data_IF_623125698003
#
_entry.id   IF_623125698003
#
_cell.length_a   1.000
_cell.length_b   1.000
_cell.length_c   1.000
_cell.angle_alpha   90.00
_cell.angle_beta   90.00
_cell.angle_gamma   90.00
#
_symmetry.space_group_name_H-M   'P 1'
#
loop_
_entity.id
_entity.type
_entity.pdbx_description
1 polymer ?
#
# COMPACT_ATOMS: atom_id res chain seq x y z
N UNK A 1 -12.75 0.12 4.08
CA UNK A 1 -12.52 -0.77 5.63
C UNK A 1 -12.27 -0.41 6.58
N UNK A 2 -13.36 -1.63 7.33
CA UNK A 2 -14.30 -1.68 8.11
C UNK A 2 -13.02 -2.41 9.86
N UNK A 3 -13.17 -1.14 10.28
CA UNK A 3 -11.69 -1.51 11.42
C UNK A 3 -12.52 -2.27 12.58
N UNK A 4 -11.51 -3.88 13.29
CA UNK A 4 -12.72 -3.95 14.30
C UNK A 4 -11.53 -4.46 15.44
N UNK A 5 -11.46 -3.85 16.49
CA UNK A 5 -10.59 -3.71 17.87
C UNK A 5 -11.18 -4.36 18.88
N UNK A 6 -12.18 -4.68 18.66
CA UNK A 6 -13.29 -5.93 19.82
C UNK A 6 -13.39 -7.38 18.54
N UNK A 7 -12.34 -8.50 19.44
CA UNK A 7 -12.34 -9.80 18.78
C UNK A 7 -13.51 -10.22 19.25
N UNK A 8 -14.28 -10.03 20.57
CA UNK A 8 -15.55 -10.99 20.94
C UNK A 8 -16.48 -10.66 20.39
N UNK A 9 -16.46 -9.40 19.60
CA UNK A 9 -17.80 -8.36 18.87
C UNK A 9 -17.65 -8.61 17.44
N UNK A 10 -17.09 -9.70 16.80
CA UNK A 10 -16.75 -9.81 15.53
C UNK A 10 -17.96 -9.82 14.63
N UNK A 11 -18.38 -9.03 13.44
CA UNK A 11 -19.05 -9.65 12.18
C UNK A 11 -19.08 -11.35 12.22
N UNK A 12 -20.39 -11.50 11.32
CA UNK A 12 -20.05 -12.88 10.69
C UNK A 12 -19.57 -12.62 9.19
N UNK A 13 -18.61 -12.80 9.20
CA UNK A 13 -18.14 -12.33 7.66
C UNK A 13 -18.43 -13.27 6.55
N UNK A 14 -19.01 -13.14 5.03
CA UNK A 14 -19.24 -13.35 3.81
C UNK A 14 -18.20 -14.06 2.97
N UNK A 15 -18.53 -15.32 3.49
CA UNK A 15 -17.34 -16.33 2.12
C UNK A 15 -15.69 -15.67 2.79
N UNK A 16 -15.18 -16.54 3.94
CA UNK A 16 -14.23 -14.87 4.71
C UNK A 16 -12.87 -15.34 4.01
N UNK A 17 -12.32 -14.62 3.35
CA UNK A 17 -11.10 -14.88 2.39
C UNK A 17 -9.47 -14.03 3.70
N UNK A 18 -9.27 -15.03 4.43
CA UNK A 18 -7.99 -14.38 5.51
C UNK A 18 -6.76 -14.42 5.56
N UNK A 19 -5.80 -12.98 5.90
CA UNK A 19 -4.97 -13.06 5.96
C UNK A 19 -4.34 -12.99 7.27
N UNK A 20 -2.98 -13.41 7.41
CA UNK A 20 -2.65 -12.92 9.19
C UNK A 20 -1.36 -12.68 9.19
N UNK A 21 -0.55 -11.79 9.59
CA UNK A 21 0.62 -11.03 9.53
C UNK A 21 0.69 -9.66 10.65
N UNK A 22 1.99 -9.65 11.11
CA UNK A 22 2.01 -8.12 11.75
C UNK A 22 2.25 -6.99 10.76
N UNK A 23 2.60 -7.34 9.13
CA UNK A 23 2.17 -5.92 8.12
C UNK A 23 2.60 -4.53 8.63
N UNK A 24 4.15 -4.92 8.88
CA UNK A 24 4.91 -3.55 9.52
C UNK A 24 5.64 -2.95 8.28
N UNK A 25 5.13 -2.02 8.62
CA UNK A 25 5.44 -0.56 7.10
C UNK A 25 5.04 -0.73 6.07
N UNK A 26 3.60 -1.72 5.81
CA UNK A 26 2.54 -2.25 4.98
C UNK A 26 3.82 -2.06 2.99
N UNK A 27 4.30 -2.57 2.74
CA UNK A 27 5.68 -2.53 1.93
C UNK A 27 5.07 -3.35 0.35
N UNK A 28 5.80 -3.33 -0.72
CA UNK A 28 5.13 -4.01 -1.70
C UNK A 28 4.97 -5.28 -1.61
N UNK A 29 5.74 -5.92 -0.49
CA UNK A 29 5.40 -7.43 -0.77
C UNK A 29 4.34 -7.56 0.24
N UNK A 30 3.76 -7.32 1.39
CA UNK A 30 2.60 -6.79 1.94
C UNK A 30 1.30 -6.47 1.21
N UNK A 31 1.81 -5.54 0.46
CA UNK A 31 0.64 -5.03 -0.67
C UNK A 31 0.35 -6.27 -1.73
N UNK A 32 1.93 -6.78 -2.39
CA UNK A 32 1.12 -7.81 -3.66
C UNK A 32 0.29 -9.28 -2.42
N UNK A 33 0.79 -9.64 -0.97
CA UNK A 33 -0.08 -10.43 -0.47
C UNK A 33 -1.62 -9.75 -0.48
N UNK A 34 -1.88 -8.71 -0.10
CA UNK A 34 -3.28 -7.99 0.25
C UNK A 34 -4.08 -7.99 -0.90
N UNK A 35 -3.49 -7.53 -1.97
CA UNK A 35 -4.39 -7.27 -3.48
C UNK A 35 -4.23 -8.89 -3.80
N UNK A 36 -4.02 -10.31 -3.68
CA UNK A 36 -3.87 -11.58 -3.81
C UNK A 36 -5.30 -11.84 -3.17
N UNK A 37 -5.50 -11.28 -2.20
CA UNK A 37 -5.97 -11.79 -0.83
C UNK A 37 -7.54 -11.38 -0.99
N UNK A 38 -7.76 -9.74 -2.07
CA UNK A 38 -8.92 -9.15 -2.32
C UNK A 38 -9.18 -9.87 -3.46
N UNK A 39 -8.48 -9.76 -4.43
CA UNK A 39 -8.44 -10.14 -5.74
C UNK A 39 -9.37 -11.66 -5.22
N UNK A 40 -9.27 -12.56 -4.74
CA UNK A 40 -9.72 -14.19 -3.90
C UNK A 40 -11.15 -13.92 -3.48
N UNK A 41 -11.54 -13.17 -2.60
CA UNK A 41 -12.20 -12.19 -1.95
C UNK A 41 -13.24 -11.75 -2.95
N UNK A 42 -13.66 -11.52 -3.81
CA UNK A 42 -13.77 -10.75 -5.03
C UNK A 42 -13.85 -11.92 -6.00
N UNK A 43 -13.29 -12.72 -6.35
CA UNK A 43 -13.56 -13.67 -7.01
C UNK A 43 -14.57 -14.91 -6.55
N UNK A 44 -15.05 -14.65 -5.65
CA UNK A 44 -15.80 -15.95 -4.93
C UNK A 44 -16.98 -15.39 -4.12
N UNK A 45 -16.96 -14.17 -4.25
CA UNK A 45 -18.17 -12.76 -4.06
C UNK A 45 -18.15 -13.09 -2.40
N UNK A 46 -16.76 -13.22 -1.27
CA UNK A 46 -16.81 -13.17 -0.66
C UNK A 46 -16.26 -11.89 0.00
N UNK A 47 -15.28 -11.62 1.32
CA UNK A 47 -15.00 -10.35 1.85
C UNK A 47 -13.50 -10.78 2.19
N UNK A 48 -12.89 -9.39 2.13
CA UNK A 48 -11.23 -9.55 2.65
C UNK A 48 -11.20 -9.43 4.41
N UNK A 49 -10.50 -10.21 4.78
CA UNK A 49 -10.05 -10.17 6.42
C UNK A 49 -8.79 -9.83 6.85
N UNK A 50 -8.09 -8.96 6.62
CA UNK A 50 -7.02 -8.66 7.11
C UNK A 50 -6.64 -8.76 8.92
N UNK A 51 -6.31 -9.71 9.53
CA UNK A 51 -5.63 -9.92 10.58
C UNK A 51 -4.60 -9.80 11.29
N UNK A 52 -4.17 -8.23 12.12
CA UNK A 52 -3.08 -7.90 12.90
C UNK A 52 -2.86 -8.28 14.29
N UNK A 53 -2.11 -7.92 14.24
CA UNK A 53 -1.58 -8.05 16.11
C UNK A 53 -1.04 -6.19 16.70
N UNK A 54 -1.68 -5.86 18.00
CA UNK A 54 -1.23 -5.01 18.48
C UNK A 54 -1.43 -5.05 20.07
N UNK A 55 -0.19 -5.13 20.71
CA UNK A 55 1.23 -4.49 20.39
C UNK A 55 2.10 -6.30 19.49
N UNK A 56 2.84 -5.41 18.64
CA UNK A 56 3.24 -6.47 17.63
C UNK A 56 3.69 -7.37 18.37
N UNK A 57 4.00 -8.91 17.63
CA UNK A 57 3.98 -9.88 18.62
C UNK A 57 5.37 -10.45 19.40
N UNK A 58 6.40 -9.10 18.52
CA UNK A 58 7.98 -9.46 18.89
C UNK A 58 8.29 -8.78 20.39
N UNK A 59 7.11 -7.48 20.82
CA UNK A 59 7.64 -6.85 21.87
C UNK A 59 6.74 -7.84 22.91
N UNK A 60 6.03 -8.46 22.65
CA UNK A 60 5.75 -9.06 24.03
C UNK A 60 6.43 -10.78 24.30
N UNK A 61 6.81 -11.44 22.61
CA UNK A 61 7.88 -12.71 22.94
C UNK A 61 9.21 -12.07 23.20
N UNK A 62 9.64 -11.31 23.06
CA UNK A 62 10.75 -10.57 23.13
C UNK A 62 10.84 -9.17 23.95
N UNK A 63 10.69 -9.35 25.25
CA UNK A 63 10.68 -7.80 25.53
C UNK A 63 11.51 -7.17 25.25
N UNK A 64 12.95 -7.77 25.84
CA UNK A 64 14.22 -6.87 25.89
C UNK A 64 14.56 -6.49 24.64
N UNK A 65 13.86 -6.84 22.94
CA UNK A 65 14.77 -7.06 22.45
C UNK A 65 14.37 -5.23 22.09
N UNK A 66 15.65 -4.83 21.19
CA UNK A 66 15.44 -3.48 20.37
C UNK A 66 14.75 -3.24 19.28
N UNK A 67 13.95 -4.17 18.74
CA UNK A 67 12.81 -3.99 17.77
C UNK A 67 12.26 -2.98 17.29
N UNK A 68 12.86 -2.14 16.04
CA UNK A 68 12.14 -0.83 15.84
C UNK A 68 10.72 -1.01 14.65
N UNK A 69 9.66 -0.75 15.02
CA UNK A 69 8.32 -1.01 14.39
C UNK A 69 8.63 0.38 12.78
N UNK A 70 8.13 -0.39 11.70
CA UNK A 70 8.12 0.53 10.89
C UNK A 70 6.93 1.63 10.57
N UNK A 71 5.80 0.90 11.13
CA UNK A 71 4.60 1.78 11.32
C UNK A 71 3.72 1.59 12.55
N UNK A 72 3.61 2.71 13.49
CA UNK A 72 2.73 2.60 14.77
C UNK A 72 1.20 1.64 14.02
N UNK A 73 0.38 1.62 15.10
CA UNK A 73 -1.00 1.16 14.38
C UNK A 73 -1.61 2.14 13.98
N UNK A 74 -1.80 2.96 14.27
CA UNK A 74 -2.54 4.14 13.89
C UNK A 74 -1.65 4.43 12.13
N UNK A 75 -0.92 4.54 11.85
CA UNK A 75 0.18 4.58 10.50
C UNK A 75 -0.25 3.42 9.95
N UNK A 76 0.04 2.20 10.41
CA UNK A 76 -0.42 1.17 9.26
C UNK A 76 -1.85 1.02 9.02
N UNK A 77 -3.13 1.54 10.14
CA UNK A 77 -4.55 1.86 8.98
C UNK A 77 -4.66 2.54 8.45
N UNK A 78 -3.75 3.53 8.06
CA UNK A 78 -3.88 4.95 7.29
C UNK A 78 -3.35 4.07 6.08
N UNK A 79 -2.26 3.24 5.91
CA UNK A 79 -1.73 2.73 5.07
C UNK A 79 -2.65 1.43 4.26
N UNK A 80 -3.13 0.67 5.02
CA UNK A 80 -3.89 -0.29 4.90
C UNK A 80 -5.53 0.08 4.12
N UNK A 81 -6.09 1.26 4.88
CA UNK A 81 -6.90 2.14 3.99
C UNK A 81 -7.07 2.44 2.78
N UNK A 82 -5.50 2.69 1.89
CA UNK A 82 -5.20 2.59 0.55
C UNK A 82 -5.82 1.41 -0.35
N UNK A 83 -5.65 0.32 0.10
CA UNK A 83 -5.21 -1.35 0.22
C UNK A 83 -6.94 -2.04 -0.38
N UNK A 84 -7.80 -0.94 -0.14
CA UNK A 84 -9.40 -1.52 -0.43
C UNK A 84 -9.95 -2.86 0.33
N UNK A 85 -9.32 -3.46 1.54
CA UNK A 85 -9.66 -4.36 2.32
C UNK A 85 -10.84 -4.04 2.94
N UNK A 86 -11.74 -5.20 3.03
CA UNK A 86 -12.94 -4.86 3.27
C UNK A 86 -13.21 -4.58 5.23
N UNK A 87 -12.38 -5.64 5.76
CA UNK A 87 -12.14 -5.77 7.68
C UNK A 87 -10.68 -5.88 7.37
N UNK A 88 -10.11 -4.86 8.50
CA UNK A 88 -9.32 -5.12 9.25
C UNK A 88 -9.26 -5.30 10.41
N UNK A 89 -9.10 -6.42 11.08
CA UNK A 89 -9.03 -7.22 13.05
C UNK A 89 -7.76 -6.97 13.43
N UNK A 90 -7.98 -6.17 14.30
CA UNK A 90 -7.06 -5.50 15.24
C UNK A 90 -6.49 -6.44 16.83
N UNK A 91 -5.97 -7.20 16.53
CA UNK A 91 -6.08 -8.92 17.63
C UNK A 91 -5.08 -8.17 18.80
N UNK A 92 -5.84 -7.81 20.23
CA UNK A 92 -4.94 -7.96 20.65
C UNK A 92 -3.30 -8.95 21.35
N UNK A 93 -2.60 -8.80 21.08
CA UNK A 93 -1.55 -9.87 21.44
C UNK A 93 -0.59 -9.34 22.55
N UNK A 94 -1.15 -11.16 23.68
CA UNK A 94 -0.99 -10.84 25.08
C UNK A 94 0.04 -12.23 25.24
N UNK A 95 0.39 -12.19 26.48
CA UNK A 95 1.24 -12.86 27.04
C UNK A 95 0.38 -14.35 26.81
N UNK A 96 -0.89 -14.35 27.16
CA UNK A 96 -1.76 -15.62 27.39
C UNK A 96 -2.34 -16.12 25.64
N UNK A 97 -2.56 -15.23 24.84
CA UNK A 97 -2.51 -15.14 23.49
C UNK A 97 -1.08 -15.66 22.80
N UNK A 98 -0.27 -15.36 23.16
CA UNK A 98 1.08 -16.17 22.69
C UNK A 98 1.53 -17.57 23.52
N UNK A 99 0.55 -18.05 23.97
CA UNK A 99 0.55 -19.42 25.00
C UNK A 99 -0.11 -20.28 24.42
N UNK A 100 -1.19 -20.03 23.44
CA UNK A 100 -2.16 -20.91 22.62
C UNK A 100 -1.58 -22.02 22.12
N UNK A 101 -1.87 -23.20 22.09
CA UNK A 101 -1.40 -24.41 21.16
C UNK A 101 -1.77 -24.14 19.80
N UNK A 102 -1.26 -24.65 18.83
CA UNK A 102 -1.39 -24.85 17.57
C UNK A 102 -2.91 -25.26 17.29
N UNK A 103 -3.46 -26.09 18.12
CA UNK A 103 -5.19 -26.58 18.33
C UNK A 103 -5.71 -25.14 18.37
N UNK A 104 -5.43 -24.98 19.52
CA UNK A 104 -6.34 -23.66 20.22
C UNK A 104 -6.43 -22.47 19.47
N UNK A 105 -5.43 -22.28 18.74
CA UNK A 105 -5.08 -20.84 18.02
C UNK A 105 -5.60 -21.44 16.30
N UNK A 106 -6.16 -22.88 15.71
CA UNK A 106 -6.76 -22.78 14.56
C UNK A 106 -8.41 -22.63 15.46
N UNK A 107 -8.72 -24.14 16.50
CA UNK A 107 -10.19 -23.50 16.59
C UNK A 107 -10.41 -22.66 17.23
N UNK A 108 -9.94 -22.24 18.21
CA UNK A 108 -10.85 -21.05 18.96
C UNK A 108 -10.56 -19.34 18.47
N UNK A 109 -9.72 -19.63 17.50
CA UNK A 109 -8.82 -18.64 17.24
C UNK A 109 -9.37 -18.03 15.71
N UNK A 110 -9.07 -18.91 14.78
CA UNK A 110 -9.45 -18.86 13.08
C UNK A 110 -10.63 -19.27 13.46
N UNK A 111 -11.00 -20.80 13.53
CA UNK A 111 -12.60 -20.82 12.71
C UNK A 111 -13.63 -20.63 13.56
N UNK A 112 -13.23 -20.30 15.09
CA UNK A 112 -14.35 -20.00 15.73
C UNK A 112 -14.68 -18.56 15.78
N UNK A 113 -14.04 -17.32 15.50
CA UNK A 113 -13.96 -16.23 15.06
C UNK A 113 -14.22 -15.52 13.45
N UNK A 114 -13.44 -15.98 12.82
CA UNK A 114 -13.43 -16.01 11.42
C UNK A 114 -14.70 -17.09 10.67
N UNK A 115 -14.78 -17.67 10.98
CA UNK A 115 -15.03 -19.28 9.88
C UNK A 115 -14.76 -19.03 8.54
N UNK A 116 -13.67 -18.96 8.46
CA UNK A 116 -12.61 -18.67 6.60
C UNK A 116 -13.36 -19.80 5.84
N UNK A 117 -13.35 -18.87 4.49
CA UNK A 117 -13.38 -19.89 3.37
C UNK A 117 -12.09 -20.11 2.71
N UNK A 118 -11.25 -19.43 3.07
CA UNK A 118 -9.94 -19.27 2.47
C UNK A 118 -8.97 -18.64 3.19
N UNK A 119 -7.92 -19.27 3.70
CA UNK A 119 -6.68 -18.91 4.62
C UNK A 119 -5.47 -19.03 3.36
N UNK A 120 -4.71 -17.29 3.50
CA UNK A 120 -3.76 -16.89 2.68
C UNK A 120 -3.06 -16.86 3.20
N UNK A 121 -1.65 -17.81 3.18
CA UNK A 121 -0.49 -17.62 4.07
C UNK A 121 0.73 -18.24 3.51
N UNK A 122 1.68 -17.03 3.85
CA UNK A 122 3.15 -17.83 3.23
C UNK A 122 3.60 -18.74 4.10
N UNK A 123 4.83 -19.58 3.44
CA UNK A 123 4.90 -21.32 3.64
C UNK A 123 5.91 -21.02 4.50
N UNK A 124 6.43 -20.17 5.44
CA UNK A 124 7.09 -19.65 6.50
C UNK A 124 6.11 -19.29 7.99
N UNK A 125 4.91 -19.48 7.67
CA UNK A 125 4.09 -18.91 8.51
C UNK A 125 3.95 -19.94 9.76
N UNK A 126 4.18 -19.52 11.11
CA UNK A 126 4.51 -20.66 11.89
C UNK A 126 3.60 -19.50 13.47
N UNK A 127 2.97 -20.60 13.91
CA UNK A 127 1.87 -19.83 14.96
C UNK A 127 2.04 -20.70 16.03
N UNK A 128 0.98 -20.78 16.81
CA UNK A 128 0.53 -21.37 18.22
C UNK A 128 1.97 -21.14 19.37
N UNK A 129 1.81 -21.79 20.28
CA UNK A 129 2.59 -21.99 21.51
C UNK A 129 4.36 -22.65 21.10
N UNK A 130 5.79 -21.93 20.96
CA UNK A 130 6.59 -22.33 20.51
C UNK A 130 6.47 -22.70 19.26
N UNK A 131 5.41 -22.06 18.22
CA UNK A 131 5.86 -21.73 17.00
C UNK A 131 5.82 -23.59 16.50
N UNK A 132 4.98 -24.74 17.34
CA UNK A 132 5.07 -25.64 16.48
C UNK A 132 3.83 -25.81 15.55
N UNK A 133 2.50 -24.56 14.93
CA UNK A 133 1.41 -24.69 14.17
C UNK A 133 2.60 -24.30 12.83
N UNK A 134 2.34 -24.77 11.92
CA UNK A 134 2.67 -24.75 10.13
C UNK A 134 1.47 -24.80 9.22
N UNK A 135 1.99 -24.62 7.95
CA UNK A 135 0.83 -24.64 6.86
C UNK A 135 0.54 -26.33 6.81
N UNK A 136 0.96 -27.08 6.90
CA UNK A 136 0.59 -28.45 6.55
C UNK A 136 -0.06 -28.83 7.87
N UNK A 137 0.16 -27.84 9.22
CA UNK A 137 -1.02 -28.25 10.04
C UNK A 137 -2.41 -27.37 10.21
N UNK A 138 -2.13 -26.35 9.43
CA UNK A 138 -2.89 -25.93 8.64
C UNK A 138 -3.97 -26.52 7.46
N UNK A 139 -2.92 -26.93 6.88
CA UNK A 139 -4.11 -28.11 5.56
C UNK A 139 -4.28 -29.12 6.10
N UNK A 140 -4.16 -29.29 7.00
CA UNK A 140 -4.64 -30.63 7.74
C UNK A 140 -5.88 -30.65 8.71
N UNK A 141 -6.02 -29.16 9.31
CA UNK A 141 -7.51 -28.87 9.97
C UNK A 141 -8.28 -28.63 8.65
N UNK A 142 -8.08 -27.97 7.69
CA UNK A 142 -8.45 -27.33 6.96
C UNK A 142 -9.51 -28.28 5.94
N UNK A 143 -9.36 -30.27 6.14
CA UNK A 143 -10.78 -30.76 5.58
C UNK A 143 -10.99 -31.22 7.10
N UNK A 144 -10.87 -30.32 8.24
CA UNK A 144 -11.54 -30.96 9.10
C UNK A 144 -12.78 -29.88 9.48
N UNK A 145 -12.66 -28.34 9.20
CA UNK A 145 -13.21 -27.46 9.56
C UNK A 145 -13.81 -26.56 8.18
N UNK A 146 -13.65 -27.63 6.91
CA UNK A 146 -13.92 -27.04 5.64
C UNK A 146 -13.27 -25.35 5.23
N UNK A 147 -12.29 -25.51 5.46
CA UNK A 147 -11.35 -24.11 4.99
C UNK A 147 -10.22 -24.19 3.88
N UNK A 148 -10.10 -23.53 3.23
CA UNK A 148 -9.01 -24.13 1.88
C UNK A 148 -7.40 -23.33 2.27
N UNK A 149 -6.26 -23.57 2.47
CA UNK A 149 -5.07 -22.81 2.69
C UNK A 149 -4.81 -22.92 1.74
N UNK A 150 -4.38 -21.41 0.64
CA UNK A 150 -3.58 -21.05 -0.24
C UNK A 150 -2.42 -20.43 0.02
N UNK A 151 -1.28 -20.86 -0.27
CA UNK A 151 0.29 -20.68 0.05
C UNK A 151 0.90 -20.03 -1.13
N UNK A 152 1.45 -19.01 -0.17
CA UNK A 152 2.33 -17.98 -1.01
C UNK A 152 3.90 -18.42 -1.02
N UNK A 153 4.29 -17.97 -2.85
CA UNK A 153 5.26 -18.67 -3.17
C UNK A 153 6.60 -18.22 -1.99
N UNK A 154 7.32 -19.45 -1.98
CA UNK A 154 8.95 -18.77 -1.15
C UNK A 154 9.40 -17.57 -1.64
N UNK A 155 9.83 -17.61 -2.85
CA UNK A 155 10.22 -16.10 -3.06
C UNK A 155 9.37 -14.67 -2.57
N UNK A 156 8.22 -14.96 -2.80
CA UNK A 156 7.31 -13.64 -2.64
C UNK A 156 7.86 -13.15 -1.21
N UNK A 157 7.72 -14.65 -0.28
CA UNK A 157 7.92 -14.30 1.11
C UNK A 157 9.59 -13.71 1.30
N UNK A 158 10.33 -14.40 0.86
CA UNK A 158 11.72 -13.57 0.65
C UNK A 158 11.82 -11.94 0.46
N UNK A 159 11.44 -11.61 -1.00
CA UNK A 159 10.97 -10.73 -0.92
C UNK A 159 10.53 -9.83 0.11
N UNK A 160 9.25 -10.23 0.96
CA UNK A 160 8.88 -9.74 1.64
C UNK A 160 10.35 -9.56 3.39
N UNK A 161 10.45 -10.28 3.44
CA UNK A 161 11.11 -10.15 4.40
C UNK A 161 12.59 -9.37 4.23
N UNK A 162 12.98 -9.79 2.87
CA UNK A 162 13.95 -8.55 2.53
C UNK A 162 13.83 -6.97 2.81
N UNK A 163 12.49 -6.75 1.92
CA UNK A 163 12.50 -5.38 2.06
C UNK A 163 11.90 -4.80 3.49
N UNK A 164 11.48 -5.34 4.25
CA UNK A 164 11.20 -4.48 5.61
C UNK A 164 12.77 -4.58 6.53
N UNK A 165 13.90 -5.24 6.20
CA UNK A 165 14.68 -5.05 6.82
C UNK A 165 16.03 -4.13 5.92
N UNK A 166 16.26 -3.78 4.67
CA UNK A 166 15.84 -2.81 3.41
C UNK A 166 15.55 -1.61 3.47
N UNK A 167 14.10 -1.68 4.43
CA UNK A 167 13.48 -0.11 4.64
C UNK A 167 14.16 0.59 5.78
N UNK A 168 14.22 -0.21 6.81
CA UNK A 168 14.98 0.01 8.19
C UNK A 168 16.02 0.27 8.05
N UNK A 169 16.89 -0.33 7.18
CA UNK A 169 18.40 0.10 6.95
C UNK A 169 18.17 1.77 6.00
N UNK A 170 17.90 1.88 5.26
CA UNK A 170 17.58 2.81 4.29
C UNK A 170 17.24 4.40 5.39
N UNK A 171 15.78 3.77 6.17
CA UNK A 171 15.44 5.12 7.30
C UNK A 171 16.79 5.32 7.82
N UNK A 172 17.54 4.29 8.50
CA UNK A 172 19.05 4.70 9.66
C UNK A 172 19.91 5.51 8.61
N UNK A 173 19.93 5.04 7.83
CA UNK A 173 20.82 5.68 6.95
C UNK A 173 20.35 7.26 6.24
N UNK A 174 19.59 7.58 6.45
CA UNK A 174 18.82 8.81 5.51
C UNK A 174 18.32 8.80 3.59
N UNK A 175 18.79 7.18 3.67
CA UNK A 175 18.32 7.39 2.41
C UNK A 175 16.68 7.15 1.81
N UNK A 176 16.07 7.72 2.51
CA UNK A 176 14.23 8.00 2.22
C UNK A 176 13.95 7.57 0.84
N UNK A 177 14.97 7.81 -0.18
CA UNK A 177 14.06 7.79 -1.63
C UNK A 177 13.91 6.14 -1.57
N UNK A 178 14.91 5.04 -1.49
CA UNK A 178 15.07 4.03 -1.02
C UNK A 178 14.37 3.56 -0.36
N UNK A 179 14.00 3.85 0.96
CA UNK A 179 13.40 3.37 1.83
C UNK A 179 11.65 3.22 1.00
N UNK A 180 10.92 4.67 0.55
CA UNK A 180 9.81 5.17 0.30
C UNK A 180 9.75 4.05 -1.29
N UNK A 181 10.88 4.04 -2.30
CA UNK A 181 10.99 3.02 -3.68
C UNK A 181 10.63 1.44 -3.10
N UNK A 182 11.03 1.21 -2.13
CA UNK A 182 11.12 -0.04 -1.49
C UNK A 182 9.64 -0.41 -0.88
N UNK A 183 8.80 0.99 0.11
CA UNK A 183 7.77 0.62 0.36
C UNK A 183 6.70 0.92 -0.48
N UNK A 184 6.59 1.59 -1.92
CA UNK A 184 5.87 2.07 -2.95
C UNK A 184 4.76 3.38 -1.77
N UNK A 185 5.25 3.66 -1.03
CA UNK A 185 4.55 5.15 -0.16
C UNK A 185 5.88 5.77 0.80
N UNK A 186 4.98 7.04 0.72
CA UNK A 186 5.98 7.60 2.14
C UNK A 186 6.15 7.07 3.54
N UNK A 187 7.22 7.03 3.93
CA UNK A 187 7.32 6.82 4.97
C UNK A 187 6.61 8.28 6.26
N UNK A 188 5.68 7.74 7.21
CA UNK A 188 5.12 8.46 7.72
C UNK A 188 5.57 8.69 8.94
N UNK A 189 5.63 9.52 9.93
CA UNK A 189 5.95 10.02 11.34
C UNK A 189 4.46 10.70 11.68
N UNK A 190 3.81 9.65 12.09
CA UNK A 190 2.48 10.60 12.95
C UNK A 190 2.58 10.87 14.72
N UNK A 191 2.31 11.89 15.37
CA UNK A 191 2.14 11.67 16.51
C UNK A 191 1.15 13.31 16.76
N UNK A 192 1.26 13.53 18.05
CA UNK A 192 0.95 15.12 18.81
C UNK A 192 1.46 15.90 18.69
N UNK A 193 1.24 17.12 18.76
CA UNK A 193 1.61 18.54 18.21
C UNK A 193 1.77 19.07 20.06
N UNK A 194 2.77 18.95 20.17
CA UNK A 194 3.25 19.54 21.99
C UNK A 194 4.46 20.92 22.16
N UNK A 195 3.86 21.35 23.01
CA UNK A 195 4.79 22.44 23.38
C UNK A 195 6.28 22.77 23.43
N UNK A 196 6.73 23.64 22.36
CA UNK A 196 8.01 23.31 22.30
C UNK A 196 8.90 24.47 23.11
N UNK A 197 10.24 24.73 22.53
CA UNK A 197 11.09 26.01 22.93
C UNK A 197 10.83 27.19 22.87
N UNK A 198 9.62 27.24 21.53
CA UNK A 198 9.54 28.47 20.77
C UNK A 198 10.73 28.90 20.16
N UNK A 199 11.61 28.32 19.51
CA UNK A 199 13.18 28.87 19.45
C UNK A 199 12.92 29.35 17.54
N UNK A 200 12.49 28.40 16.92
CA UNK A 200 11.75 28.58 15.45
C UNK A 200 10.88 29.90 15.33
N UNK A 201 10.18 29.77 16.17
CA UNK A 201 9.47 31.23 16.24
C UNK A 201 10.11 32.94 16.26
N UNK A 202 11.24 32.86 17.23
CA UNK A 202 12.41 34.13 17.34
C UNK A 202 12.90 34.25 15.76
N UNK A 203 13.09 33.26 15.06
CA UNK A 203 13.84 33.21 14.12
C UNK A 203 13.04 33.41 12.73
N UNK A 204 12.03 33.59 13.45
CA UNK A 204 10.87 33.63 11.38
C UNK A 204 10.41 32.54 11.32
N UNK A 205 10.80 31.11 11.97
CA UNK A 205 9.86 30.08 10.95
C UNK A 205 9.84 29.03 12.48
N UNK A 206 8.46 29.59 12.46
CA UNK A 206 7.91 28.41 13.78
C UNK A 206 7.66 27.14 13.34
N UNK A 207 7.63 26.42 14.29
CA UNK A 207 8.22 24.82 14.52
C UNK A 207 6.79 24.17 14.79
N UNK A 208 5.96 23.09 14.99
CA UNK A 208 5.75 21.99 15.40
C UNK A 208 6.60 21.16 16.12
N UNK A 209 6.54 20.74 17.78
CA UNK A 209 7.23 19.81 18.10
C UNK A 209 6.50 18.85 18.00
N UNK A 210 6.86 17.20 17.26
CA UNK A 210 5.94 16.26 17.57
C UNK A 210 6.48 15.37 18.64
N UNK A 211 5.31 14.66 19.19
CA UNK A 211 5.68 14.16 20.22
C UNK A 211 4.95 12.66 19.51
N UNK A 212 5.88 11.27 19.03
CA UNK A 212 5.19 9.88 19.24
C UNK A 212 4.54 9.49 20.54
N UNK A 213 3.70 8.67 20.59
CA UNK A 213 3.41 7.91 21.27
C UNK A 213 4.09 6.50 21.65
N UNK A 214 4.54 5.87 20.52
CA UNK A 214 5.14 4.67 20.26
C UNK A 214 6.64 4.90 20.97
N UNK A 215 7.23 4.14 21.34
CA UNK A 215 8.41 4.49 22.06
C UNK A 215 9.09 3.33 20.73
N UNK A 216 8.93 2.34 20.38
CA UNK A 216 9.47 1.78 19.23
C UNK A 216 8.99 1.76 17.76
N UNK A 217 8.73 3.34 17.66
CA UNK A 217 8.46 3.42 16.18
C UNK A 217 9.94 3.84 15.59
N UNK A 218 10.35 3.38 14.77
CA UNK A 218 11.67 3.51 13.91
C UNK A 218 11.58 5.36 13.31
N UNK A 219 12.88 6.36 14.40
CA UNK A 219 13.16 7.25 13.85
C UNK A 219 14.04 7.50 12.86
N UNK A 220 14.02 7.78 11.77
CA UNK A 220 15.00 8.08 10.65
C UNK A 220 16.12 8.85 10.99
N UNK A 221 17.32 8.99 10.43
CA UNK A 221 18.62 9.31 10.97
C UNK A 221 18.13 10.89 11.24
N UNK A 222 19.44 11.45 12.14
CA UNK A 222 19.26 12.89 12.55
C UNK A 222 19.18 13.64 10.69
N UNK A 223 18.59 15.07 11.29
CA UNK A 223 19.07 15.73 9.88
C UNK A 223 17.54 17.28 9.44
N UNK A 224 17.61 17.39 7.88
CA UNK A 224 16.59 17.87 7.98
C UNK A 224 16.22 16.96 7.10
N UNK A 225 14.79 17.12 6.17
CA UNK A 225 14.06 16.53 5.39
C UNK A 225 12.84 17.41 4.67
N UNK A 226 12.81 17.13 3.17
CA UNK A 226 11.70 17.94 2.79
C UNK A 226 10.38 17.00 2.55
N UNK A 227 9.24 17.67 3.71
CA UNK A 227 7.87 16.59 3.93
C UNK A 227 6.75 17.22 3.66
N UNK A 228 5.66 16.22 3.60
CA UNK A 228 4.52 16.04 3.46
C UNK A 228 3.46 16.38 4.75
N UNK A 229 2.99 17.56 5.31
CA UNK A 229 2.34 17.36 6.54
C UNK A 229 0.74 17.30 6.34
N UNK A 230 0.07 16.44 6.99
CA UNK A 230 -1.36 16.22 7.12
C UNK A 230 -1.81 16.80 7.82
N UNK A 231 -3.26 17.47 7.99
CA UNK A 231 -3.77 18.28 9.31
C UNK A 231 -5.01 18.19 8.80
N UNK A 232 -6.45 17.22 9.70
CA UNK A 232 -7.95 17.26 9.38
C UNK A 232 -7.51 17.25 7.64
N UNK A 233 -7.55 16.21 7.07
CA UNK A 233 -7.00 15.97 5.66
C UNK A 233 -6.71 16.69 4.79
N UNK A 234 -6.00 17.87 5.21
CA UNK A 234 -5.61 18.47 4.22
C UNK A 234 -3.77 18.36 4.37
N UNK A 235 -2.96 18.59 2.88
CA UNK A 235 -2.08 18.15 2.95
C UNK A 235 -0.97 19.82 2.81
N UNK A 236 -0.16 19.90 3.69
CA UNK A 236 0.46 20.83 3.31
C UNK A 236 1.92 20.87 3.15
N UNK A 237 2.83 21.48 2.45
CA UNK A 237 4.32 21.92 2.66
C UNK A 237 5.22 22.07 3.77
N UNK A 238 6.26 21.03 4.18
CA UNK A 238 7.10 21.54 5.19
C UNK A 238 8.52 21.27 5.00
N UNK A 239 8.91 21.14 6.24
CA UNK A 239 10.58 21.18 6.20
C UNK A 239 10.46 20.44 7.67
N UNK A 240 11.33 19.61 7.92
CA UNK A 240 11.21 18.39 9.48
C UNK A 240 12.84 18.50 10.06
N UNK A 241 12.78 18.03 10.99
CA UNK A 241 13.93 18.27 11.59
C UNK A 241 14.03 17.47 13.00
N UNK A 242 14.68 16.26 12.62
CA UNK A 242 15.20 15.03 13.82
C UNK A 242 16.46 15.53 14.05
N UNK A 243 16.55 15.65 15.53
CA UNK A 243 18.07 15.65 16.16
C UNK A 243 17.97 14.90 17.83
N UNK A 244 19.31 15.44 17.90
CA UNK A 244 19.29 14.99 19.40
C UNK A 244 20.04 15.98 20.10
N UNK A 245 19.43 17.28 20.96
CA UNK A 245 20.36 17.80 22.22
C UNK A 245 20.71 17.21 23.22
N UNK A 246 22.05 17.17 23.90
CA UNK A 246 22.43 17.26 25.11
C UNK A 246 21.38 18.36 26.36
N UNK A 247 20.62 17.16 27.18
CA UNK A 247 20.11 17.80 28.18
C UNK A 247 21.08 17.94 29.19
N UNK A 248 20.62 18.71 30.43
CA UNK A 248 21.22 18.92 31.45
C UNK A 248 21.38 17.49 32.94
N UNK A 249 20.68 16.81 32.10
CA UNK A 249 20.65 15.09 32.89
C UNK A 249 20.84 14.04 31.97
N UNK A 250 22.16 14.30 31.34
CA UNK A 250 23.00 13.63 30.41
C UNK A 250 22.12 12.45 29.39
N UNK A 251 21.08 12.71 28.96
CA UNK A 251 19.92 11.96 28.01
C UNK A 251 20.16 13.02 27.04
N UNK A 252 20.20 12.22 25.84
CA UNK A 252 20.16 13.20 24.77
C UNK A 252 18.16 13.18 24.43
N UNK A 253 17.91 14.26 24.27
CA UNK A 253 16.32 14.06 24.17
C UNK A 253 16.37 13.95 22.62
N UNK A 254 15.44 13.32 21.83
CA UNK A 254 15.45 13.14 20.91
C UNK A 254 14.36 14.43 20.28
N UNK A 255 14.62 14.92 19.58
CA UNK A 255 13.24 16.22 19.26
C UNK A 255 13.19 16.23 17.66
N UNK A 256 11.63 15.94 16.99
CA UNK A 256 10.94 16.46 15.66
C UNK A 256 10.50 17.63 15.74
N UNK A 257 10.86 18.13 15.17
CA UNK A 257 10.04 19.00 14.81
C UNK A 257 9.79 20.03 13.52
N UNK A 258 8.73 20.48 13.03
CA UNK A 258 8.44 20.70 11.38
C UNK A 258 8.07 21.96 11.43
N UNK A 259 8.19 22.62 10.30
CA UNK A 259 8.12 24.31 9.99
C UNK A 259 7.16 23.70 9.02
N UNK A 260 5.96 24.34 9.02
CA UNK A 260 4.53 24.04 7.98
C UNK A 260 4.94 25.25 6.92
N UNK A 261 5.12 25.04 5.84
CA UNK A 261 4.73 26.05 4.62
C UNK A 261 4.22 26.65 4.71
N UNK A 262 3.40 28.29 4.51
CA UNK A 262 2.97 29.54 4.40
C UNK A 262 1.21 28.99 5.63
N UNK A 263 1.54 28.52 6.55
CA UNK A 263 0.97 27.92 7.93
C UNK A 263 0.98 28.96 9.12
N UNK A 264 -0.36 29.53 9.54
CA UNK A 264 -0.31 30.14 11.26
C UNK A 264 -1.27 29.96 11.96
N UNK A 265 -2.26 28.51 11.37
CA UNK A 265 -2.91 27.91 12.79
C UNK A 265 -2.69 27.35 13.87
N UNK A 266 -2.79 27.76 14.64
CA UNK A 266 -2.99 26.63 16.35
C UNK A 266 -3.40 25.33 16.02
N UNK A 267 -2.10 24.47 15.87
CA UNK A 267 -2.41 23.07 15.83
C UNK A 267 -1.91 22.59 17.54
N UNK A 268 -1.74 22.83 18.26
CA UNK A 268 -1.45 22.25 19.88
C UNK A 268 -2.54 21.29 20.49
N UNK A 269 -2.06 19.84 20.61
CA UNK A 269 -3.14 18.80 20.88
C UNK A 269 -3.29 17.95 19.77
N UNK A 270 -3.25 18.42 18.52
CA UNK A 270 -3.95 17.85 17.42
C UNK A 270 -3.06 16.51 16.89
N UNK A 271 -3.41 15.46 16.58
CA UNK A 271 -2.22 14.27 15.63
C UNK A 271 -2.27 14.59 14.27
N UNK A 272 -0.74 14.82 14.05
CA UNK A 272 -0.79 14.68 12.63
C UNK A 272 0.27 13.93 11.87
N UNK A 273 0.62 14.02 10.80
CA UNK A 273 0.92 12.77 9.93
C UNK A 273 1.98 13.50 8.93
N UNK A 274 3.21 13.65 9.11
CA UNK A 274 4.50 13.68 8.26
C UNK A 274 4.80 12.93 7.39
N UNK A 275 4.69 13.08 6.09
CA UNK A 275 5.45 12.02 5.32
C UNK A 275 6.67 12.55 4.39
N UNK A 276 7.74 11.50 4.66
CA UNK A 276 8.92 12.02 4.53
C UNK A 276 9.03 11.82 2.80
N UNK A 277 9.54 12.74 1.80
CA UNK A 277 9.74 12.77 0.96
C UNK A 277 11.34 12.55 0.77
N UNK A 278 12.10 13.48 0.73
CA UNK A 278 13.40 13.65 0.52
C UNK A 278 14.26 14.07 1.91
N UNK A 279 15.44 13.29 2.29
CA UNK A 279 16.66 13.75 3.05
C UNK A 279 17.34 15.15 2.16
N UNK A 280 17.63 16.08 2.75
CA UNK A 280 18.20 17.35 2.51
C UNK A 280 20.29 17.43 2.72
N UNK A 281 19.76 17.12 3.99
CA UNK A 281 21.05 17.24 4.82
C UNK A 281 21.06 16.76 5.91
N UNK A 282 22.58 16.41 6.24
CA UNK A 282 22.53 15.84 7.97
C UNK A 282 22.58 16.64 8.79
N UNK A 283 22.10 17.14 10.65
CA UNK A 283 22.80 18.01 11.54
C UNK A 283 24.08 18.37 11.39
N UNK A 284 24.00 20.00 11.67
CA UNK A 284 25.08 20.83 11.77
C UNK A 284 25.00 21.48 13.13
N UNK A 285 26.76 21.47 13.65
CA UNK A 285 26.72 22.77 14.93
C UNK A 285 26.65 23.87 14.18
N UNK A 286 25.98 24.84 14.32
CA UNK A 286 26.08 26.12 14.01
C UNK A 286 26.13 27.46 15.33
N UNK A 287 26.99 27.64 14.90
CA UNK A 287 27.55 28.97 16.48
C UNK A 287 26.96 30.67 16.23
N UNK A 288 26.11 30.82 15.35
CA UNK A 288 25.36 31.91 15.55
C UNK A 288 24.15 31.94 15.29
N UNK A 289 23.10 32.86 15.75
CA UNK A 289 21.94 32.73 15.43
C UNK A 289 21.44 33.32 13.75
N UNK A 290 22.05 34.17 13.68
CA UNK A 290 22.16 34.67 12.04
C UNK A 290 22.65 33.79 10.96
N UNK A 291 23.65 32.91 11.44
CA UNK A 291 23.99 31.78 10.17
C UNK A 291 23.14 30.70 10.27
N UNK A 292 22.18 30.40 11.35
CA UNK A 292 21.16 29.15 11.62
C UNK A 292 20.15 29.72 10.63
N UNK A 293 19.82 31.50 10.61
CA UNK A 293 18.17 31.93 10.34
C UNK A 293 18.41 31.81 8.61
N UNK A 294 19.93 31.78 8.20
CA UNK A 294 20.12 31.83 6.60
C UNK A 294 20.40 30.49 5.85
N UNK A 295 20.69 29.57 6.79
CA UNK A 295 20.71 28.16 6.48
C UNK A 295 19.00 26.99 6.55
N UNK A 296 18.54 28.22 7.38
CA UNK A 296 17.17 27.59 7.33
C UNK A 296 16.45 28.32 6.31
N UNK A 297 16.51 29.17 5.87
CA UNK A 297 15.80 29.73 4.41
C UNK A 297 16.30 28.93 3.64
N UNK A 298 17.47 28.55 3.33
CA UNK A 298 18.18 28.09 2.05
C UNK A 298 17.35 26.00 2.03
N UNK A 299 17.57 25.55 3.63
CA UNK A 299 16.85 24.60 3.57
C UNK A 299 15.29 24.63 2.84
N UNK A 300 14.39 25.64 3.23
CA UNK A 300 12.91 25.66 3.15
C UNK A 300 12.96 26.36 1.25
N UNK A 301 14.03 26.92 0.86
CA UNK A 301 14.32 26.95 -0.58
C UNK A 301 14.33 25.40 -1.11
N UNK A 302 14.84 24.74 -0.58
CA UNK A 302 15.42 23.57 -1.17
C UNK A 302 14.66 22.25 -0.80
N UNK A 303 13.81 22.75 0.15
CA UNK A 303 12.88 22.14 0.20
C UNK A 303 11.41 21.71 -0.87
N UNK A 304 11.62 23.24 -0.69
CA UNK A 304 10.32 23.66 -2.03
C UNK A 304 10.38 23.28 -3.19
N UNK A 305 11.81 23.31 -3.53
CA UNK A 305 12.47 23.07 -4.80
C UNK A 305 11.65 21.08 -5.02
N UNK A 306 12.65 20.70 -4.18
CA UNK A 306 12.04 18.95 -3.91
C UNK A 306 10.81 18.35 -4.09
N UNK A 307 10.08 19.51 -3.24
CA UNK A 307 8.51 19.24 -3.29
C UNK A 307 7.58 19.55 -4.38
N UNK A 308 8.04 20.41 -5.72
CA UNK A 308 7.62 21.00 -6.51
C UNK A 308 7.99 19.69 -7.50
N UNK A 309 9.54 19.00 -7.16
CA UNK A 309 9.32 18.43 -8.26
C UNK A 309 8.97 16.97 -8.38
N UNK A 310 8.79 16.51 -7.17
CA UNK A 310 8.15 15.39 -6.73
C UNK A 310 6.51 15.64 -6.85
N UNK A 311 6.67 15.35 -8.57
CA UNK A 311 4.49 15.44 -8.91
C UNK A 311 4.19 14.03 -7.81
N UNK A 312 3.60 14.73 -7.36
CA UNK A 312 2.52 13.36 -6.34
C UNK A 312 2.90 12.01 -7.03
N UNK A 313 3.67 11.02 -6.63
CA UNK A 313 3.71 9.61 -6.60
C UNK A 313 2.29 9.34 -6.17
N UNK A 314 1.37 9.67 -7.22
CA UNK A 314 -0.09 8.86 -7.09
C UNK A 314 0.34 7.53 -6.59
N UNK A 315 0.07 7.03 -5.71
CA UNK A 315 -0.03 5.83 -5.36
C UNK A 315 -0.43 5.20 -6.82
N UNK A 316 0.86 4.27 -7.29
CA UNK A 316 0.16 3.56 -8.63
C UNK A 316 -1.36 2.99 -8.25
N UNK A 317 -2.54 3.21 -8.67
CA UNK A 317 -3.83 2.50 -8.69
C UNK A 317 -3.62 1.20 -7.95
N UNK A 318 -3.97 0.20 -6.90
CA UNK A 318 -3.86 -0.90 -6.72
C UNK A 318 -4.35 -1.71 -7.55
N UNK A 319 -5.49 -1.35 -8.40
CA UNK A 319 -6.05 -1.74 -9.49
C UNK A 319 -6.11 -0.88 -10.55
N UNK A 320 -4.57 -0.90 -11.41
CA UNK A 320 -4.84 -0.11 -12.06
C UNK A 320 -5.60 0.04 -13.75
N UNK A 321 -6.03 1.05 -14.17
CA UNK A 321 -7.13 0.99 -15.24
C UNK A 321 -6.54 0.20 -16.79
N UNK A 322 -7.15 -0.70 -16.45
CA UNK A 322 -6.42 -1.71 -17.73
C UNK A 322 -7.52 -1.45 -18.92
N UNK A 323 -7.27 -1.28 -20.22
CA UNK A 323 -7.80 -1.28 -21.12
C UNK A 323 -7.04 -2.23 -22.32
N UNK A 324 -8.03 -3.70 -22.26
CA UNK A 324 -8.21 -4.80 -23.41
C UNK A 324 -8.95 -3.60 -24.82
N UNK A 325 -7.94 -2.87 -25.56
CA UNK A 325 -7.93 -2.68 -26.75
C UNK A 325 -8.49 -3.60 -28.16
N UNK A 326 -9.34 -3.64 -28.92
CA UNK A 326 -9.64 -4.86 -30.05
C UNK A 326 -9.84 -4.00 -31.13
N UNK A 327 -8.79 -4.17 -31.87
CA UNK A 327 -8.57 -2.85 -33.18
C UNK A 327 -9.67 -3.80 -34.60
N UNK A 328 -10.85 -3.36 -34.69
CA UNK A 328 -12.14 -3.88 -35.98
C UNK A 328 -11.87 -3.34 -36.74
N UNK A 329 -11.87 -4.01 -37.59
CA UNK A 329 -12.04 -3.50 -39.52
C UNK A 329 -13.11 -5.21 -39.84
N UNK A 330 -14.06 -4.66 -40.16
CA UNK A 330 -15.37 -5.31 -40.97
C UNK A 330 -15.01 -7.01 -40.67
N UNK A 331 -14.95 -6.92 -38.98
CA UNK A 331 -14.49 -8.39 -38.50
C UNK A 331 -15.32 -9.20 -37.22
N UNK A 332 -17.04 -8.84 -37.58
CA UNK A 332 -17.84 -9.43 -37.10
C UNK A 332 -17.66 -10.65 -36.91
N UNK A 333 -17.49 -11.40 -37.80
CA UNK A 333 -17.74 -13.17 -37.32
C UNK A 333 -16.58 -13.31 -36.26
N UNK A 334 -15.69 -12.69 -36.66
CA UNK A 334 -14.25 -12.74 -35.10
C UNK A 334 -14.43 -12.22 -33.77
N UNK A 335 -15.48 -11.21 -33.83
CA UNK A 335 -16.07 -10.77 -32.76
C UNK A 335 -17.10 -11.59 -32.36
N UNK A 336 -18.30 -11.93 -32.97
CA UNK A 336 -18.83 -12.72 -32.73
C UNK A 336 -18.58 -13.53 -32.00
N UNK A 337 -17.58 -14.50 -32.50
CA UNK A 337 -16.80 -15.81 -31.89
C UNK A 337 -16.23 -15.95 -30.50
N UNK A 338 -15.29 -14.74 -31.07
CA UNK A 338 -14.22 -14.74 -29.77
C UNK A 338 -14.32 -13.93 -28.13
N UNK A 339 -14.99 -12.58 -28.53
CA UNK A 339 -15.28 -11.52 -27.88
C UNK A 339 -16.39 -11.95 -26.32
N UNK A 340 -16.74 -13.10 -26.54
CA UNK A 340 -17.63 -13.42 -25.85
C UNK A 340 -16.69 -14.38 -24.44
N UNK A 341 -15.49 -14.97 -24.98
CA UNK A 341 -14.78 -15.68 -23.84
C UNK A 341 -13.89 -14.37 -23.27
N UNK A 342 -13.69 -13.16 -23.84
CA UNK A 342 -12.60 -11.90 -23.50
C UNK A 342 -13.30 -11.30 -22.41
N UNK A 343 -14.88 -11.19 -22.98
CA UNK A 343 -15.49 -10.40 -21.68
C UNK A 343 -15.88 -11.59 -20.41
N UNK A 344 -15.98 -13.09 -20.64
CA UNK A 344 -15.97 -13.99 -19.66
C UNK A 344 -14.73 -13.97 -18.58
N UNK A 345 -13.42 -13.94 -19.13
CA UNK A 345 -12.20 -13.97 -18.68
C UNK A 345 -11.17 -13.39 -18.64
N UNK A 346 -11.94 -11.84 -18.70
CA UNK A 346 -10.81 -10.81 -18.05
C UNK A 346 -11.04 -10.48 -16.94
N UNK A 347 -10.22 -10.17 -16.17
CA UNK A 347 -10.60 -9.38 -14.48
C UNK A 347 -11.22 -8.55 -14.60
N UNK A 348 -12.28 -8.45 -13.42
CA UNK A 348 -13.16 -7.33 -13.21
C UNK A 348 -12.85 -6.19 -13.14
N UNK A 349 -11.75 -5.34 -13.17
CA UNK A 349 -12.02 -3.85 -13.51
C UNK A 349 -11.06 -3.75 -14.76
N UNK A 350 -10.58 -4.69 -15.23
CA UNK A 350 -10.38 -4.40 -17.11
C UNK A 350 -11.67 -4.05 -17.90
N UNK A 351 -11.79 -3.12 -18.39
CA UNK A 351 -12.66 -2.50 -19.76
C UNK A 351 -12.15 -3.38 -21.12
N UNK A 352 -13.18 -3.16 -21.82
CA UNK A 352 -13.01 -3.51 -23.20
C UNK A 352 -13.15 -2.65 -23.91
N UNK A 353 -12.57 -2.30 -24.94
CA UNK A 353 -12.46 -1.35 -25.92
C UNK A 353 -12.69 -1.52 -27.37
N UNK A 354 -13.72 -1.76 -28.13
CA UNK A 354 -13.59 -2.25 -29.48
C UNK A 354 -13.53 -0.60 -30.45
N UNK A 355 -11.87 -0.68 -30.74
CA UNK A 355 -11.76 0.16 -31.64
C UNK A 355 -11.91 0.26 -32.80
N UNK A 356 -13.03 0.73 -33.74
CA UNK A 356 -13.46 0.27 -35.02
C UNK A 356 -12.79 0.64 -35.76
N UNK A 357 -11.77 0.89 -36.98
CA UNK A 357 -11.04 1.00 -37.98
C UNK A 357 -12.13 1.49 -39.05
N UNK A 358 -12.91 1.86 -39.02
CA UNK A 358 -14.26 2.65 -40.01
C UNK A 358 -14.77 1.55 -40.90
N UNK A 359 -14.81 0.29 -40.37
CA UNK A 359 -15.78 -0.67 -40.72
C UNK A 359 -16.66 -0.44 -41.62
N UNK A 360 -17.32 -0.88 -42.56
CA UNK A 360 -18.46 -1.05 -43.49
C UNK A 360 -19.30 -2.52 -43.80
N UNK A 361 -19.13 -3.19 -42.48
CA UNK A 361 -19.85 -3.95 -42.38
C UNK A 361 -20.75 -3.73 -41.09
N UNK A 362 -21.57 -4.65 -40.94
CA UNK A 362 -22.44 -4.83 -39.27
C UNK A 362 -21.98 -4.78 -37.84
N UNK A 363 -20.61 -5.20 -38.30
CA UNK A 363 -19.93 -4.86 -36.57
C UNK A 363 -20.29 -3.89 -35.63
N UNK A 364 -20.37 -2.70 -35.91
CA UNK A 364 -21.03 -1.72 -34.93
C UNK A 364 -22.24 -2.43 -34.40
N UNK A 365 -23.24 -2.34 -35.61
CA UNK A 365 -24.43 -2.73 -35.17
C UNK A 365 -24.89 -4.34 -34.25
N UNK A 366 -24.12 -5.40 -34.07
CA UNK A 366 -23.76 -6.49 -33.72
C UNK A 366 -23.09 -6.63 -32.30
N UNK A 367 -22.48 -5.25 -32.30
CA UNK A 367 -21.92 -4.81 -30.96
C UNK A 367 -23.01 -4.16 -30.30
N UNK A 368 -23.55 -3.43 -30.47
CA UNK A 368 -23.99 -2.50 -29.86
C UNK A 368 -25.22 -3.12 -29.31
N UNK A 369 -26.16 -4.14 -30.01
CA UNK A 369 -26.79 -4.86 -29.86
C UNK A 369 -26.60 -6.29 -28.73
N UNK A 370 -25.49 -6.67 -28.85
CA UNK A 370 -25.51 -7.73 -28.09
C UNK A 370 -24.51 -7.68 -26.82
N UNK A 371 -23.63 -6.35 -26.62
CA UNK A 371 -22.41 -6.22 -25.77
C UNK A 371 -22.32 -4.77 -25.27
N UNK A 372 -23.34 -3.90 -25.59
CA UNK A 372 -23.17 -2.51 -25.32
C UNK A 372 -22.93 -2.57 -24.06
N UNK A 373 -23.35 -3.07 -22.78
CA UNK A 373 -22.99 -3.22 -21.16
C UNK A 373 -21.70 -3.52 -20.95
N UNK A 374 -20.82 -4.20 -21.78
CA UNK A 374 -20.12 -5.01 -21.32
C UNK A 374 -18.65 -4.33 -21.87
N UNK A 375 -19.22 -3.41 -23.07
CA UNK A 375 -17.86 -3.00 -23.80
C UNK A 375 -18.02 -1.54 -23.86
N UNK A 376 -16.81 -0.74 -24.40
CA UNK A 376 -16.94 0.77 -25.23
C UNK A 376 -16.57 0.51 -26.38
N UNK A 377 -17.08 1.01 -27.26
CA UNK A 377 -17.39 1.14 -28.67
C UNK A 377 -16.53 2.83 -29.36
N UNK A 378 -15.13 2.66 -29.52
CA UNK A 378 -14.72 3.99 -30.25
C UNK A 378 -14.44 3.88 -31.78
N UNK A 379 -15.31 4.73 -32.80
CA UNK A 379 -15.34 4.91 -34.24
C UNK A 379 -14.27 5.76 -34.62
N UNK A 380 -13.38 5.22 -35.20
CA UNK A 380 -12.24 6.08 -36.03
C UNK A 380 -12.91 6.46 -37.54
N UNK A 381 -12.63 8.23 -38.19
CA UNK A 381 -12.73 8.57 -39.27
C UNK A 381 -12.58 7.82 -40.36
N UNK A 382 -11.48 7.32 -40.00
CA UNK A 382 -11.06 6.42 -41.40
C UNK A 382 -9.96 5.52 -41.23
N UNK A 383 -10.24 4.59 -42.12
CA UNK A 383 -9.32 2.98 -42.02
C UNK A 383 -7.60 3.44 -41.98
N UNK A 384 -6.77 3.79 -40.94
CA UNK A 384 -5.71 3.90 -41.19
C UNK A 384 -4.60 2.23 -40.58
N UNK A 385 -5.05 1.48 -41.52
CA UNK A 385 -4.74 0.28 -41.34
C UNK A 385 -4.40 0.13 -39.80
N UNK A 386 -3.47 -1.37 -39.89
CA UNK A 386 -3.29 -2.17 -38.38
C UNK A 386 -2.87 -1.20 -37.45
N UNK A 387 -1.99 -0.77 -37.32
CA UNK A 387 -1.27 -0.17 -36.72
C UNK A 387 -1.48 1.54 -36.50
N UNK A 388 -1.64 2.02 -37.93
CA UNK A 388 -2.31 3.14 -37.39
C UNK A 388 -3.94 3.17 -36.58
N UNK A 389 -4.50 2.24 -36.64
CA UNK A 389 -6.00 2.38 -36.15
C UNK A 389 -5.37 2.15 -34.42
N UNK A 390 -4.52 1.08 -33.79
CA UNK A 390 -4.80 1.56 -32.48
C UNK A 390 -3.81 2.46 -32.11
N UNK A 391 -2.83 3.11 -32.82
CA UNK A 391 -2.16 4.50 -32.58
C UNK A 391 -3.50 5.64 -32.53
N UNK A 392 -4.36 5.43 -33.28
CA UNK A 392 -5.47 6.97 -33.19
C UNK A 392 -5.92 6.61 -31.99
N UNK A 393 -6.58 5.21 -31.87
CA UNK A 393 -7.39 5.23 -30.49
C UNK A 393 -7.04 4.98 -29.37
N UNK A 394 -5.25 4.46 -29.35
CA UNK A 394 -4.93 5.02 -27.55
C UNK A 394 -4.19 6.99 -27.33
N UNK A 395 -4.56 7.28 -28.09
CA UNK A 395 -4.76 8.77 -28.04
C UNK A 395 -5.91 9.26 -27.46
N UNK A 396 -6.96 8.59 -27.86
CA UNK A 396 -8.26 9.05 -26.93
C UNK A 396 -8.43 8.08 -25.80
N UNK A 397 -7.98 6.90 -25.51
CA UNK A 397 -8.22 6.40 -24.74
C UNK A 397 -7.66 6.44 -23.13
N UNK A 398 -7.78 6.30 -22.11
CA UNK A 398 -7.26 6.95 -20.81
C UNK A 398 -7.40 5.08 -19.66
N UNK A 399 -5.92 5.06 -20.14
CA UNK A 399 -5.84 3.65 -18.73
C UNK A 399 -4.30 4.15 -18.20
N UNK A 400 -4.04 3.23 -17.65
CA UNK A 400 -2.76 2.85 -16.87
C UNK A 400 -2.11 1.94 -17.67
N UNK A 401 -2.76 0.70 -18.21
CA UNK A 401 -2.27 -0.22 -19.00
C UNK A 401 -2.93 -0.28 -19.78
N UNK A 402 -2.25 -0.84 -21.73
CA UNK A 402 -2.85 -1.12 -22.78
C UNK A 402 -2.84 -2.47 -22.81
N UNK A 403 -3.33 -3.17 -23.05
CA UNK A 403 -3.59 -4.83 -23.87
C UNK A 403 -4.34 -4.89 -25.09
N UNK A 404 -3.32 -4.91 -26.17
CA UNK A 404 -3.68 -4.87 -27.49
C UNK A 404 -4.37 -6.35 -28.01
N UNK A 405 -5.52 -6.54 -28.21
CA UNK A 405 -5.55 -7.76 -28.39
C UNK A 405 -6.40 -7.94 -30.15
N UNK A 406 -5.77 -9.22 -30.91
CA UNK A 406 -6.81 -8.61 -31.96
C UNK A 406 -8.07 -10.07 -31.80
N UNK A 407 -8.81 -9.22 -32.72
CA UNK A 407 -10.28 -10.11 -32.53
C UNK A 407 -10.08 -11.57 -32.92
N UNK A 408 -9.21 -12.07 -33.49
CA UNK A 408 -9.30 -13.55 -33.39
C UNK A 408 -8.65 -14.19 -32.53
N UNK A 409 -8.29 -13.52 -31.44
CA UNK A 409 -7.62 -14.08 -30.15
C UNK A 409 -8.75 -14.88 -29.45
N UNK A 410 -8.81 -16.39 -29.33
CA UNK A 410 -9.40 -16.84 -28.33
C UNK A 410 -8.73 -16.92 -26.74
N UNK A 411 -9.03 -16.30 -25.90
CA UNK A 411 -8.64 -16.23 -24.69
C UNK A 411 -9.07 -17.36 -23.78
N UNK A 412 -8.59 -17.79 -22.52
CA UNK A 412 -9.00 -18.77 -21.82
C UNK A 412 -8.82 -18.08 -20.48
N UNK A 413 -9.03 -19.11 -19.12
CA UNK A 413 -9.00 -18.46 -18.00
C UNK A 413 -8.13 -18.32 -17.27
N UNK A 414 -7.93 -16.83 -16.24
CA UNK A 414 -6.82 -16.88 -15.95
C UNK A 414 -5.70 -16.12 -17.19
N UNK A 415 -5.55 -15.48 -18.18
CA UNK A 415 -5.01 -15.14 -18.95
C UNK A 415 -4.08 -14.19 -18.77
N UNK A 416 -5.04 -13.00 -18.11
CA UNK A 416 -3.99 -11.68 -17.95
C UNK A 416 -3.84 -11.83 -16.61
N UNK A 417 -3.27 -12.71 -15.78
CA UNK A 417 -3.23 -12.84 -14.46
C UNK A 417 -1.19 -12.63 -14.55
N UNK A 418 -0.79 -13.57 -15.51
CA UNK A 418 0.65 -14.07 -15.93
C UNK A 418 1.05 -12.31 -16.56
N UNK A 419 0.29 -11.41 -17.54
CA UNK A 419 0.54 -10.14 -18.33
C UNK A 419 0.84 -9.24 -16.66
N UNK A 420 0.32 -9.35 -16.16
CA UNK A 420 -0.30 -7.96 -14.96
C UNK A 420 1.01 -8.72 -13.75
N UNK A 421 1.51 -9.79 -13.52
CA UNK A 421 2.97 -10.18 -12.65
C UNK A 421 3.77 -9.52 -13.08
N UNK A 422 3.93 -9.52 -14.37
CA UNK A 422 5.45 -9.30 -15.37
C UNK A 422 5.22 -7.85 -15.39
N UNK A 423 4.24 -6.93 -15.84
CA UNK A 423 3.95 -5.92 -16.08
C UNK A 423 3.90 -5.38 -14.61
N UNK A 424 3.62 -5.72 -13.52
CA UNK A 424 3.88 -5.25 -12.21
C UNK A 424 5.16 -5.35 -11.07
N UNK A 425 6.05 -6.16 -11.79
CA UNK A 425 7.33 -6.45 -11.03
C UNK A 425 8.38 -6.11 -11.88
N UNK A 426 8.18 -5.19 -12.81
CA UNK A 426 9.42 -4.72 -14.09
C UNK A 426 8.92 -3.10 -14.24
N UNK A 427 9.96 -2.47 -13.30
CA UNK A 427 9.44 -1.02 -13.32
C UNK A 427 10.09 -0.22 -14.42
N UNK A 428 11.05 -0.85 -15.51
CA UNK A 428 11.44 -0.43 -16.68
C UNK A 428 10.30 -0.46 -18.18
N UNK A 429 9.31 -1.41 -18.07
CA UNK A 429 8.76 -1.36 -18.74
C UNK A 429 7.19 -0.66 -18.57
#
# INVERSE_FOLDING_TARGET
MRIHKDINNLPVFKQAVITIGSFDGVHLGHKKLINKVNRLARSTGGESVLITFHPHPRQIVFPGDDFQLLSTIEEKIILLEKLEVDHLVIVPFTVTFAQLSADEYIEMFLVKLFKPRYIVIGYDHRFGLSRQGDIHFLKWHGAKFGYEVIDIEKQEIEEIAISSTKIRRALLQGDIKQANLLAQDYYILSGEVVHGDKMGKKLGFPTANLQISDKHKLIPSDGIYAVWVHIDKVQYEGMLYIGHRPSIDSKQSLRIEVNIFDFDKDIYGKKISILLVEFLRSDQQIDTLDKLSKIIAEDKIHAKAVLAQVNKIEPKKINPEIAIVILNYNGKEWLAKFLPNVIKYKIDYAKIIIADNFSTDDSITYLTENFNDDIEIITLPKNTGYAGGYNEALKIIQADYFLLLNSDVSVTEHWMTPLLEVMEADYDV
#
